data_IF_740507719126
#
_entry.id   IF_740507719126
#
_cell.length_a   1.000
_cell.length_b   1.000
_cell.length_c   1.000
_cell.angle_alpha   90.00
_cell.angle_beta   90.00
_cell.angle_gamma   90.00
#
_symmetry.space_group_name_H-M   'P 1'
#
loop_
_entity.id
_entity.type
_entity.pdbx_description
1 polymer ?
#
# COMPACT_ATOMS: atom_id res chain seq x y z
N UNK A 1 -8.19 -18.40 -13.66
CA UNK A 1 -7.19 -19.74 -13.77
C UNK A 1 -7.29 -20.35 -15.21
N UNK A 2 -8.01 -20.56 -16.04
CA UNK A 2 -7.06 -21.30 -17.50
C UNK A 2 -6.69 -20.38 -18.39
N UNK A 3 -6.62 -18.92 -18.63
CA UNK A 3 -6.18 -17.99 -19.05
C UNK A 3 -4.70 -17.92 -18.76
N UNK A 4 -4.16 -17.98 -17.27
CA UNK A 4 -3.24 -18.44 -16.53
C UNK A 4 -2.48 -19.22 -17.00
N UNK A 5 -3.37 -20.52 -16.80
CA UNK A 5 -2.74 -21.96 -17.32
C UNK A 5 -2.11 -22.12 -18.47
N UNK A 6 -2.49 -21.70 -19.29
CA UNK A 6 -2.30 -21.78 -20.76
C UNK A 6 -1.31 -20.63 -20.95
N UNK A 7 -1.24 -19.53 -20.49
CA UNK A 7 -0.07 -18.56 -20.42
C UNK A 7 1.55 -19.20 -19.85
N UNK A 8 1.05 -20.00 -18.54
CA UNK A 8 2.12 -21.10 -17.98
C UNK A 8 2.52 -22.13 -18.86
N UNK A 9 1.54 -22.17 -19.50
CA UNK A 9 2.06 -23.99 -20.40
C UNK A 9 2.03 -24.87 -19.98
N UNK A 10 0.84 -24.73 -18.77
CA UNK A 10 0.66 -25.37 -17.62
C UNK A 10 -0.99 -26.10 -17.56
N UNK A 11 -1.60 -27.23 -17.05
CA UNK A 11 -2.64 -27.32 -16.60
C UNK A 11 -3.10 -26.47 -15.94
N UNK A 12 -4.80 -26.25 -15.56
CA UNK A 12 -5.74 -25.75 -14.37
C UNK A 12 -5.32 -26.42 -13.49
N UNK A 13 -5.05 -27.52 -13.26
CA UNK A 13 -5.06 -28.69 -11.96
C UNK A 13 -3.38 -28.08 -11.45
N UNK A 14 -2.74 -27.99 -11.88
CA UNK A 14 -0.95 -27.96 -11.99
C UNK A 14 -1.24 -26.38 -10.54
N UNK A 15 -1.96 -25.37 -11.44
CA UNK A 15 -2.50 -24.30 -10.83
C UNK A 15 -2.85 -24.33 -9.60
N UNK A 16 -4.21 -25.00 -9.51
CA UNK A 16 -4.57 -24.94 -8.24
C UNK A 16 -4.09 -25.89 -6.62
N UNK A 17 -3.26 -26.64 -7.21
CA UNK A 17 -2.47 -27.18 -6.32
C UNK A 17 -1.26 -26.21 -5.03
N UNK A 18 -0.93 -25.06 -6.24
CA UNK A 18 -0.37 -24.33 -5.61
C UNK A 18 -1.07 -23.01 -5.22
N UNK A 19 -2.49 -22.57 -5.63
CA UNK A 19 -2.94 -21.44 -5.10
C UNK A 19 -4.19 -21.85 -4.49
N UNK A 20 -4.92 -22.76 -4.71
CA UNK A 20 -6.33 -23.54 -4.27
C UNK A 20 -7.34 -22.54 -5.19
N UNK A 21 -7.50 -21.77 -5.20
CA UNK A 21 -8.60 -21.15 -6.09
C UNK A 21 -8.36 -19.62 -6.86
N UNK A 22 -9.08 -19.01 -7.80
CA UNK A 22 -8.88 -17.58 -7.81
C UNK A 22 -8.40 -16.76 -6.65
N UNK A 23 -9.10 -16.49 -5.23
CA UNK A 23 -8.60 -15.84 -4.14
C UNK A 23 -6.99 -15.55 -4.05
N UNK A 24 -6.87 -17.56 -4.10
CA UNK A 24 -5.37 -17.61 -3.41
C UNK A 24 -4.60 -16.83 -4.63
N UNK A 25 -5.32 -16.88 -6.09
CA UNK A 25 -4.38 -16.52 -6.89
C UNK A 25 -3.68 -14.82 -6.62
N UNK A 26 -5.36 -14.47 -6.44
CA UNK A 26 -5.01 -13.01 -6.40
C UNK A 26 -4.09 -12.49 -4.91
N UNK A 27 -4.70 -13.09 -3.81
CA UNK A 27 -3.92 -13.10 -2.62
C UNK A 27 -2.35 -13.02 -3.03
N UNK A 28 -1.65 -14.05 -3.64
CA UNK A 28 -0.37 -14.09 -4.24
C UNK A 28 -0.10 -13.09 -4.99
N UNK A 29 -0.63 -12.25 -6.03
CA UNK A 29 -0.66 -11.80 -6.36
C UNK A 29 -0.29 -9.68 -5.14
N UNK A 30 -0.95 -10.03 -4.42
CA UNK A 30 -1.00 -8.73 -3.37
C UNK A 30 0.13 -8.92 -2.58
N UNK A 31 0.74 -9.88 -1.99
CA UNK A 31 1.90 -10.60 -1.77
C UNK A 31 3.12 -10.03 -2.20
N UNK A 32 3.18 -10.32 -3.74
CA UNK A 32 3.87 -10.02 -4.16
C UNK A 32 4.12 -8.49 -4.65
N UNK A 33 2.82 -7.47 -4.33
CA UNK A 33 2.95 -6.19 -4.61
C UNK A 33 3.39 -5.51 -3.31
N UNK A 34 3.19 -6.26 -2.11
CA UNK A 34 3.75 -5.87 -0.74
C UNK A 34 4.97 -5.88 -0.84
N UNK A 35 5.59 -7.03 -1.06
CA UNK A 35 7.41 -7.05 -1.11
C UNK A 35 7.42 -6.36 -2.10
N UNK A 36 7.23 -5.48 -2.82
CA UNK A 36 7.93 -4.32 -3.59
C UNK A 36 7.68 -3.35 -3.20
N UNK A 37 7.20 -2.65 -1.79
CA UNK A 37 7.42 -1.58 -1.57
C UNK A 37 8.54 -1.70 -0.41
N UNK A 38 8.93 -0.55 -0.36
CA UNK A 38 10.44 -0.03 0.50
C UNK A 38 10.60 -0.74 2.17
N UNK A 39 11.88 -1.48 2.06
CA UNK A 39 11.78 -2.04 3.72
C UNK A 39 12.03 -0.65 4.33
N UNK A 40 11.35 -0.85 5.36
CA UNK A 40 10.86 0.19 6.44
C UNK A 40 12.67 0.23 7.29
N UNK A 41 13.15 1.46 7.45
CA UNK A 41 14.05 1.60 8.42
C UNK A 41 13.91 2.38 9.65
N UNK A 42 13.98 1.79 10.29
CA UNK A 42 13.33 2.02 11.89
C UNK A 42 14.30 3.04 12.90
N UNK A 43 15.54 3.35 12.03
CA UNK A 43 16.80 4.26 12.72
C UNK A 43 16.36 5.99 11.80
N UNK A 44 15.54 5.66 10.77
CA UNK A 44 15.34 7.22 10.34
C UNK A 44 13.83 8.08 10.98
N UNK A 45 13.97 8.92 11.35
CA UNK A 45 12.82 9.81 11.64
C UNK A 45 11.77 9.09 10.84
N UNK A 46 10.54 9.39 12.07
CA UNK A 46 9.47 8.91 11.15
C UNK A 46 9.16 9.33 10.43
N UNK A 47 8.87 11.16 9.94
CA UNK A 47 8.34 11.54 8.88
C UNK A 47 9.31 11.07 7.31
N UNK A 48 10.67 11.41 7.65
CA UNK A 48 11.09 10.36 6.15
C UNK A 48 11.05 8.87 6.10
N UNK A 49 10.35 7.97 6.94
CA UNK A 49 9.84 6.84 6.76
C UNK A 49 8.04 6.81 6.68
N UNK A 50 7.56 7.56 6.98
CA UNK A 50 6.83 8.00 6.15
C UNK A 50 6.63 8.14 4.62
N UNK A 51 7.45 9.49 4.28
CA UNK A 51 7.41 10.00 2.62
C UNK A 51 7.97 8.67 2.00
N UNK A 52 9.18 7.96 2.74
CA UNK A 52 9.46 6.78 1.70
C UNK A 52 8.80 5.92 1.54
N UNK A 53 7.47 5.39 2.15
CA UNK A 53 6.43 4.71 2.17
C UNK A 53 5.41 5.26 1.12
N UNK A 54 4.89 6.67 1.53
CA UNK A 54 4.38 6.92 0.21
C UNK A 54 4.91 7.19 -1.09
N UNK A 55 5.79 7.64 -1.27
CA UNK A 55 6.88 7.38 -2.58
C UNK A 55 6.81 5.93 -2.97
N UNK A 56 6.96 5.15 -2.46
CA UNK A 56 7.13 3.47 -2.58
C UNK A 56 5.88 3.42 -2.95
N UNK A 57 4.71 3.66 -2.39
CA UNK A 57 3.18 3.30 -2.88
C UNK A 57 2.78 3.92 -3.88
N UNK A 58 3.55 5.05 -3.90
CA UNK A 58 2.94 5.66 -5.56
C UNK A 58 3.78 4.85 -6.50
N UNK A 59 4.84 4.20 -6.33
CA UNK A 59 5.85 3.83 -7.69
C UNK A 59 5.25 2.76 -7.95
N UNK A 60 4.95 1.55 -6.76
CA UNK A 60 4.60 0.18 -7.37
C UNK A 60 3.29 0.65 -7.92
N UNK A 61 2.05 1.46 -7.76
CA UNK A 61 0.77 1.33 -7.97
C UNK A 61 1.08 1.90 -9.89
N UNK A 62 1.91 3.58 -9.96
CA UNK A 62 2.54 3.35 -11.38
C UNK A 62 2.86 2.02 -12.30
N UNK A 63 3.93 1.28 -11.46
CA UNK A 63 4.11 -0.12 -12.13
C UNK A 63 3.25 -1.16 -12.20
N UNK A 64 2.10 -0.98 -11.62
CA UNK A 64 1.55 -1.85 -11.93
C UNK A 64 -0.16 -1.92 -11.85
N UNK A 65 -0.87 -0.53 -12.28
CA UNK A 65 -1.79 -0.11 -12.42
C UNK A 65 -3.27 -0.82 -12.04
N UNK A 66 -3.09 -1.87 -12.83
CA UNK A 66 -4.44 -3.03 -12.38
C UNK A 66 -4.34 -3.78 -11.85
N UNK A 67 -3.00 -3.98 -11.07
CA UNK A 67 -3.36 -4.96 -10.04
C UNK A 67 -3.24 -4.31 -8.93
N UNK A 68 -2.69 -2.96 -8.61
CA UNK A 68 -2.93 -2.29 -7.51
C UNK A 68 -4.05 -1.84 -6.92
N UNK A 69 -5.33 -1.92 -8.09
CA UNK A 69 -6.89 -1.70 -7.68
C UNK A 69 -7.06 -3.36 -6.89
N UNK A 70 -6.75 -4.28 -7.08
CA UNK A 70 -7.05 -5.24 -6.10
C UNK A 70 -6.80 -5.22 -4.66
N UNK A 71 -5.51 -4.94 -4.54
CA UNK A 71 -4.94 -4.61 -3.16
C UNK A 71 -5.73 -3.38 -2.43
N UNK A 72 -6.19 -2.50 -2.75
CA UNK A 72 -7.44 -1.19 -2.78
C UNK A 72 -8.67 -1.89 -2.93
N UNK A 73 -9.01 -2.96 -3.52
CA UNK A 73 -10.97 -2.91 -3.61
C UNK A 73 -10.98 -4.23 -2.43
N UNK A 74 -9.91 -5.23 -2.45
CA UNK A 74 -10.05 -6.70 -1.14
C UNK A 74 -9.59 -6.05 0.36
N UNK A 75 -10.36 -6.73 1.14
CA UNK A 75 -9.71 -7.02 2.80
C UNK A 75 -8.35 -8.11 2.36
N UNK A 76 -7.37 -7.82 2.41
CA UNK A 76 -6.25 -8.77 2.40
C UNK A 76 -6.03 -9.33 3.99
N UNK A 77 -5.91 -10.27 4.10
CA UNK A 77 -5.59 -11.15 5.89
C UNK A 77 -4.63 -11.94 5.45
N UNK A 78 -3.56 -11.48 4.09
CA UNK A 78 -2.30 -12.07 4.27
C UNK A 78 -1.08 -12.20 4.91
N UNK A 79 -0.63 -12.76 5.50
CA UNK A 79 0.96 -12.00 6.32
C UNK A 79 1.67 -11.13 5.86
N UNK A 80 1.85 -11.06 4.30
CA UNK A 80 2.40 -9.82 3.88
C UNK A 80 1.93 -8.55 4.46
N UNK A 81 0.47 -8.43 4.28
CA UNK A 81 -0.24 -7.20 4.33
C UNK A 81 -0.63 -6.91 6.03
N UNK A 82 -0.51 -8.44 6.63
CA UNK A 82 -0.08 -8.31 8.71
C UNK A 82 1.05 -7.79 9.19
N UNK A 83 2.30 -7.92 7.79
CA UNK A 83 3.61 -7.04 8.31
C UNK A 83 3.49 -5.57 7.97
N UNK A 84 2.83 -5.32 6.29
CA UNK A 84 2.82 -3.60 6.42
C UNK A 84 2.00 -3.24 7.25
N UNK A 85 0.91 -3.33 7.64
CA UNK A 85 -0.10 -2.76 8.71
C UNK A 85 0.72 -2.67 9.71
N UNK A 86 1.43 -3.49 10.32
CA UNK A 86 2.63 -3.69 11.86
C UNK A 86 3.49 -2.83 11.17
N UNK A 87 4.17 -2.56 10.47
CA UNK A 87 5.02 -1.59 10.02
C UNK A 87 4.44 -0.03 10.17
N UNK A 88 3.58 0.23 9.70
CA UNK A 88 3.08 1.45 9.70
C UNK A 88 2.44 1.62 10.74
N UNK A 89 1.53 1.34 11.94
CA UNK A 89 1.60 1.25 13.39
C UNK A 89 3.08 1.38 14.33
N UNK A 90 4.04 1.00 13.80
CA UNK A 90 5.13 0.58 14.62
C UNK A 90 5.94 1.93 14.38
N UNK A 91 5.97 3.02 12.72
CA UNK A 91 5.72 4.26 12.71
C UNK A 91 5.10 5.03 13.46
N UNK A 92 3.66 4.73 13.82
CA UNK A 92 2.85 5.84 13.96
C UNK A 92 3.12 5.34 15.57
N UNK A 93 3.31 4.92 16.46
CA UNK A 93 4.00 4.69 17.64
C UNK A 93 5.24 4.87 17.88
N UNK A 94 5.95 5.29 17.07
CA UNK A 94 7.65 5.99 17.47
C UNK A 94 7.02 7.19 16.65
N UNK A 95 6.19 7.75 16.44
CA UNK A 95 5.96 9.48 15.96
C UNK A 95 5.49 9.76 17.51
N UNK A 96 5.36 8.85 18.48
CA UNK A 96 4.26 9.29 20.05
C UNK A 96 2.28 9.23 19.94
N UNK A 97 2.26 8.83 18.82
CA UNK A 97 0.69 8.58 18.69
C UNK A 97 0.37 7.65 19.83
N UNK A 98 -0.91 8.20 20.38
CA UNK A 98 -1.27 7.11 21.76
C UNK A 98 -2.25 5.62 21.18
N UNK A 99 -1.84 4.66 21.84
CA UNK A 99 -1.67 2.83 21.30
C UNK A 99 -3.69 3.40 20.97
N UNK A 100 -4.49 3.86 21.39
CA UNK A 100 -6.09 4.05 21.35
C UNK A 100 -6.08 4.98 19.88
N UNK A 101 -5.42 5.66 19.38
CA UNK A 101 -5.52 6.36 18.11
C UNK A 101 -4.71 5.86 16.92
N UNK A 102 -3.49 4.76 17.59
CA UNK A 102 -2.68 3.85 16.35
C UNK A 102 -3.61 2.89 15.49
N UNK A 103 -4.39 2.09 15.45
CA UNK A 103 -5.36 1.75 14.92
C UNK A 103 -6.10 2.24 14.03
N UNK A 104 -7.02 3.04 14.07
CA UNK A 104 -7.83 4.48 13.19
C UNK A 104 -7.24 5.21 12.37
N UNK A 105 -6.04 5.41 13.27
CA UNK A 105 -5.20 6.53 11.93
C UNK A 105 -4.19 5.81 11.42
N UNK A 106 -4.00 4.47 11.71
CA UNK A 106 -3.15 3.55 10.64
C UNK A 106 -4.10 3.31 9.32
N UNK A 107 -5.37 2.93 9.71
CA UNK A 107 -6.46 3.09 8.63
C UNK A 107 -6.68 4.26 8.31
N UNK A 108 -6.72 4.95 8.62
CA UNK A 108 -7.25 6.17 7.25
C UNK A 108 -5.54 6.49 6.37
N UNK A 109 -4.97 7.07 7.70
CA UNK A 109 -3.15 6.93 6.35
C UNK A 109 -3.54 5.89 5.35
N UNK A 110 -3.15 4.40 5.63
CA UNK A 110 -3.97 3.00 4.21
C UNK A 110 -4.72 3.53 3.28
N UNK A 111 -5.90 4.32 3.68
CA UNK A 111 -6.92 4.38 2.87
C UNK A 111 -7.12 5.90 1.96
N UNK A 112 -6.18 6.74 2.39
CA UNK A 112 -5.73 7.81 1.75
C UNK A 112 -4.67 7.82 0.83
N UNK A 113 -3.32 7.18 1.27
CA UNK A 113 -2.40 7.36 0.55
C UNK A 113 -2.37 5.60 -0.71
N UNK A 114 -3.24 4.60 -0.52
CA UNK A 114 -3.57 3.62 -1.60
C UNK A 114 -4.98 4.31 -2.39
N UNK A 115 -5.40 5.08 -1.57
CA UNK A 115 -6.74 5.43 -2.96
C UNK A 115 -6.26 7.17 -3.87
N UNK A 116 -5.14 7.81 -3.32
CA UNK A 116 -4.41 8.72 -3.90
C UNK A 116 -3.42 7.97 -5.26
N UNK A 117 -2.86 7.11 -4.79
CA UNK A 117 -2.12 6.10 -5.95
C UNK A 117 -2.99 5.20 -6.44
N UNK A 118 -3.89 4.49 -6.36
CA UNK A 118 -4.76 4.06 -6.96
C UNK A 118 -5.80 4.90 -8.15
N UNK A 119 -6.12 6.40 -7.46
CA UNK A 119 -6.61 7.73 -8.57
C UNK A 119 -5.44 7.78 -9.44
N UNK A 120 -4.56 7.87 -8.86
CA UNK A 120 -3.35 8.29 -9.85
C UNK A 120 -3.40 7.26 -11.25
N UNK A 121 -3.19 5.56 -10.61
CA UNK A 121 -2.96 4.64 -11.47
C UNK A 121 -3.92 4.60 -12.51
N UNK A 122 -4.95 5.57 -12.33
CA UNK A 122 -6.34 5.03 -13.03
C UNK A 122 -6.72 6.62 -13.94
N UNK A 123 -5.47 7.18 -13.81
CA UNK A 123 -5.84 8.45 -14.85
C UNK A 123 -6.94 9.59 -13.88
N UNK A 124 -7.29 9.48 -12.73
CA UNK A 124 -8.41 9.97 -12.53
C UNK A 124 -7.85 11.60 -12.32
N UNK A 125 -6.34 11.74 -11.99
CA UNK A 125 -6.04 12.99 -12.23
C UNK A 125 -5.58 13.50 -13.15
N UNK A 126 -6.30 14.83 -13.55
CA UNK A 126 -5.66 15.80 -15.21
C UNK A 126 -4.61 16.58 -14.42
N UNK A 127 -4.01 16.45 -15.74
CA UNK A 127 -3.04 17.89 -15.55
C UNK A 127 -1.62 17.26 -15.93
N UNK A 128 -0.98 18.03 -15.92
CA UNK A 128 0.52 17.41 -16.27
C UNK A 128 1.16 16.68 -14.84
N UNK A 129 2.51 16.26 -14.74
CA UNK A 129 3.42 15.94 -13.66
C UNK A 129 3.25 16.30 -12.60
N UNK A 130 3.58 18.31 -12.69
CA UNK A 130 3.77 18.87 -12.11
C UNK A 130 2.53 19.06 -10.76
N UNK A 131 1.30 19.09 -11.85
CA UNK A 131 -0.11 19.34 -11.18
C UNK A 131 -0.05 17.81 -10.73
N UNK A 132 0.47 17.08 -10.63
CA UNK A 132 0.08 15.47 -9.74
C UNK A 132 1.17 15.92 -9.00
N UNK A 133 2.43 15.86 -8.71
CA UNK A 133 3.16 15.80 -7.81
C UNK A 133 2.79 16.49 -6.92
N UNK A 134 2.27 18.03 -6.93
CA UNK A 134 1.95 19.10 -5.76
C UNK A 134 0.70 18.38 -5.01
N UNK A 135 -0.24 17.65 -5.70
CA UNK A 135 -1.39 17.18 -4.87
C UNK A 135 -0.48 15.29 -4.11
N UNK A 136 0.31 14.72 -4.66
CA UNK A 136 1.17 14.40 -3.27
C UNK A 136 1.54 15.21 -2.13
N UNK A 137 2.44 16.33 -2.48
CA UNK A 137 3.29 17.17 -1.74
C UNK A 137 1.76 17.39 -0.21
N UNK A 138 0.75 17.75 -1.02
CA UNK A 138 -0.14 18.12 -0.34
C UNK A 138 -0.77 17.32 0.54
N UNK A 139 -1.10 16.09 0.15
CA UNK A 139 -1.69 14.55 0.61
C UNK A 139 -0.33 14.38 1.68
N UNK A 140 0.76 14.75 1.53
CA UNK A 140 1.98 14.33 2.45
C UNK A 140 1.95 15.42 3.77
N UNK A 141 1.89 16.61 3.16
CA UNK A 141 2.09 17.92 4.26
C UNK A 141 0.51 17.63 5.26
N UNK A 142 -0.59 17.30 4.89
CA UNK A 142 -1.86 16.84 5.10
C UNK A 142 -1.59 15.45 6.48
N UNK A 143 -1.42 14.09 5.92
CA UNK A 143 -0.19 13.21 6.76
C UNK A 143 0.24 13.52 8.23
N UNK A 144 1.84 14.09 7.81
CA UNK A 144 2.00 14.94 8.46
C UNK A 144 1.85 15.45 9.84
N UNK A 145 1.15 16.79 9.06
CA UNK A 145 -0.06 17.20 9.75
C UNK A 145 -1.12 16.73 10.87
N UNK A 146 -1.67 15.87 10.21
CA UNK A 146 -2.01 14.67 11.18
C UNK A 146 -2.07 13.64 11.82
N UNK A 147 -0.45 13.44 12.07
CA UNK A 147 0.21 12.31 12.80
C UNK A 147 1.12 13.62 13.84
N UNK A 148 1.50 14.52 13.54
CA UNK A 148 2.25 15.39 14.73
C UNK A 148 0.77 15.98 15.02
N UNK A 149 -0.36 15.93 15.15
CA UNK A 149 -1.42 16.48 16.33
C UNK A 149 -1.72 15.13 17.10
N UNK A 150 -1.54 13.68 16.86
CA UNK A 150 -1.79 13.06 18.05
C UNK A 150 -0.24 12.94 19.03
N UNK A 151 1.00 13.07 18.19
CA UNK A 151 2.37 12.73 18.57
C UNK A 151 2.03 13.89 19.86
N UNK A 152 1.52 14.73 20.03
CA UNK A 152 1.98 15.87 21.00
C UNK A 152 0.97 15.29 22.63
N UNK A 153 1.79 14.15 23.15
CA UNK A 153 1.48 14.39 24.75
C UNK A 153 2.64 14.92 25.46
#
# INVERSE_FOLDING_TARGET
MRGVAGRLGVTPMALYRYVGDKQGLLDGLVERLIRELPEDDPALPWQDRLRAMGTGIREVARRHPQVFLLLFMRPTVTEEARRARNTVQALLRSAGVPEEVVPPLQRLLDTIGMGLAASEANGRFTGDAEDIDRIYDLAEDLLLTAIERYARK
#
